data_IF_147616774769
#
_entry.id   IF_147616774769
#
_cell.length_a   1.000
_cell.length_b   1.000
_cell.length_c   1.000
_cell.angle_alpha   90.00
_cell.angle_beta   90.00
_cell.angle_gamma   90.00
#
_symmetry.space_group_name_H-M   'P 1'
#
loop_
_entity.id
_entity.type
_entity.pdbx_description
1 polymer ?
#
# COMPACT_ATOMS: atom_id res chain seq x y z
N UNK A 1 3.95 -50.81 -66.62
CA UNK A 1 4.28 -50.94 -65.50
C UNK A 1 4.28 -49.40 -64.67
N UNK A 2 3.39 -48.95 -64.65
CA UNK A 2 3.03 -47.50 -64.28
C UNK A 2 3.25 -47.41 -62.77
N UNK A 3 4.32 -46.10 -62.33
CA UNK A 3 4.77 -45.84 -60.95
C UNK A 3 3.89 -44.37 -61.36
N UNK A 4 3.00 -44.42 -59.63
CA UNK A 4 1.90 -43.29 -60.20
C UNK A 4 2.71 -42.37 -59.09
N UNK A 5 3.00 -41.11 -59.21
CA UNK A 5 3.51 -40.08 -58.69
C UNK A 5 2.10 -39.17 -57.73
N UNK A 6 2.05 -39.44 -56.56
CA UNK A 6 1.31 -39.18 -55.76
C UNK A 6 1.95 -37.44 -55.04
N UNK A 7 1.79 -36.20 -55.32
CA UNK A 7 2.57 -35.21 -55.19
C UNK A 7 1.48 -34.67 -53.72
N UNK A 8 1.86 -34.76 -52.96
CA UNK A 8 1.71 -34.47 -51.34
C UNK A 8 1.98 -32.75 -51.34
N UNK A 9 0.40 -31.64 -51.63
CA UNK A 9 0.54 -30.42 -51.04
C UNK A 9 0.37 -29.95 -49.55
N UNK A 10 1.31 -29.67 -49.18
CA UNK A 10 1.67 -29.23 -47.77
C UNK A 10 1.36 -28.05 -48.16
N UNK A 11 -0.46 -27.35 -47.72
CA UNK A 11 -0.88 -26.29 -47.44
C UNK A 11 -0.57 -25.79 -45.80
N UNK A 12 0.70 -25.05 -45.57
CA UNK A 12 1.11 -23.73 -44.55
C UNK A 12 0.12 -22.90 -44.27
N UNK A 13 -1.02 -23.01 -43.32
CA UNK A 13 -1.81 -21.96 -43.21
C UNK A 13 -0.97 -21.14 -42.22
N UNK A 14 -0.35 -20.13 -42.70
CA UNK A 14 -0.39 -19.13 -41.32
C UNK A 14 -1.41 -18.08 -40.71
N UNK A 15 -1.46 -18.70 -39.50
CA UNK A 15 -2.62 -18.26 -38.67
C UNK A 15 -1.62 -16.57 -38.25
N UNK A 16 -2.28 -15.48 -39.08
CA UNK A 16 -1.59 -14.33 -38.84
C UNK A 16 -2.35 -13.68 -37.31
N UNK A 17 -1.61 -13.82 -36.14
CA UNK A 17 -2.37 -12.90 -34.94
C UNK A 17 -2.37 -11.55 -35.21
N UNK A 18 -3.95 -11.64 -35.22
CA UNK A 18 -4.17 -9.92 -35.67
C UNK A 18 -3.41 -9.38 -34.27
N UNK A 19 -2.94 -8.29 -34.02
CA UNK A 19 -2.76 -7.45 -33.07
C UNK A 19 -4.30 -6.38 -33.16
N UNK A 20 -5.05 -6.74 -32.60
CA UNK A 20 -5.98 -5.46 -32.57
C UNK A 20 -5.60 -3.99 -31.90
N UNK A 21 -5.68 -3.50 -32.42
CA UNK A 21 -5.11 -2.05 -32.02
C UNK A 21 -6.32 -1.76 -30.93
N UNK A 22 -6.17 -0.86 -29.51
CA UNK A 22 -7.19 -0.31 -29.09
C UNK A 22 -8.43 0.09 -29.55
N UNK A 23 -9.02 0.26 -29.23
CA UNK A 23 -10.25 1.21 -30.02
C UNK A 23 -9.96 2.83 -29.17
N UNK A 24 -10.58 3.99 -29.87
CA UNK A 24 -10.26 5.51 -30.02
C UNK A 24 -11.09 5.47 -28.29
N UNK A 25 -12.53 4.74 -27.95
CA UNK A 25 -13.32 4.97 -27.17
C UNK A 25 -11.86 4.53 -25.64
N UNK A 26 -11.23 3.07 -25.55
CA UNK A 26 -10.61 2.90 -25.04
C UNK A 26 -9.65 3.77 -24.79
N UNK A 27 -8.46 4.28 -25.77
CA UNK A 27 -7.66 5.33 -25.44
C UNK A 27 -8.16 6.98 -25.44
N UNK A 28 -9.59 7.04 -25.05
CA UNK A 28 -10.12 8.45 -24.94
C UNK A 28 -10.13 7.74 -23.13
N UNK A 29 -10.33 6.41 -22.40
CA UNK A 29 -10.77 6.79 -21.05
C UNK A 29 -9.60 6.64 -20.69
N UNK A 30 -8.47 5.74 -20.91
CA UNK A 30 -7.12 5.90 -20.41
C UNK A 30 -6.79 7.11 -20.17
N UNK A 31 -6.54 7.86 -21.04
CA UNK A 31 -6.13 9.32 -20.81
C UNK A 31 -6.87 10.61 -19.89
N UNK A 32 -8.35 10.08 -19.96
CA UNK A 32 -8.88 10.49 -18.66
C UNK A 32 -8.38 10.03 -17.67
N UNK A 33 -8.65 8.85 -17.48
CA UNK A 33 -8.47 7.99 -15.95
C UNK A 33 -6.45 8.34 -15.70
N UNK A 34 -5.70 8.64 -16.76
CA UNK A 34 -4.29 9.51 -16.41
C UNK A 34 -4.28 10.99 -15.76
N UNK A 35 -5.06 11.42 -16.57
CA UNK A 35 -5.68 13.00 -15.60
C UNK A 35 -5.89 13.27 -14.91
N UNK A 36 -6.93 11.89 -13.66
CA UNK A 36 -7.40 12.09 -12.70
C UNK A 36 -6.38 11.86 -11.93
N UNK A 37 -5.02 10.62 -11.79
CA UNK A 37 -4.22 10.54 -10.78
C UNK A 37 -3.41 11.75 -10.99
N UNK A 38 -3.13 12.20 -12.51
CA UNK A 38 -1.79 13.44 -12.39
C UNK A 38 -2.25 14.34 -11.38
N UNK A 39 -3.78 14.54 -11.10
CA UNK A 39 -4.17 15.59 -10.22
C UNK A 39 -4.36 15.54 -9.05
N UNK A 40 -4.93 13.39 -8.54
CA UNK A 40 -4.73 12.98 -7.43
C UNK A 40 -3.87 12.64 -6.83
N UNK A 41 -2.37 12.59 -7.63
CA UNK A 41 -1.17 12.81 -7.03
C UNK A 41 0.02 13.80 -7.08
N UNK A 42 -0.58 14.82 -7.94
CA UNK A 42 0.00 15.67 -7.92
C UNK A 42 0.81 16.97 -7.20
N UNK A 43 1.79 17.89 -6.71
CA UNK A 43 2.35 18.41 -5.68
C UNK A 43 1.17 18.73 -4.25
N UNK A 44 1.49 18.79 -3.35
CA UNK A 44 0.46 20.24 -2.77
C UNK A 44 1.34 21.11 -1.56
N UNK A 45 1.12 22.10 -2.33
CA UNK A 45 2.17 23.21 -1.54
C UNK A 45 1.44 24.03 -0.47
N UNK A 46 0.25 24.01 -0.06
CA UNK A 46 -0.54 24.41 0.92
C UNK A 46 -0.73 23.87 2.39
N UNK A 47 0.35 22.37 2.63
CA UNK A 47 0.84 21.73 3.75
C UNK A 47 1.75 22.47 4.26
N UNK A 48 1.71 22.46 5.20
CA UNK A 48 2.56 22.49 6.63
C UNK A 48 4.29 22.58 5.68
N UNK A 49 4.70 21.51 5.39
CA UNK A 49 5.60 21.37 4.21
C UNK A 49 5.23 20.95 2.77
N UNK A 50 5.92 21.85 2.00
CA UNK A 50 5.71 21.01 0.32
C UNK A 50 5.54 19.60 0.45
N UNK A 51 4.70 19.37 -0.32
CA UNK A 51 4.83 17.59 -0.43
C UNK A 51 4.72 17.45 -2.29
N UNK A 52 6.17 16.98 -2.55
CA UNK A 52 6.18 17.12 -4.50
C UNK A 52 5.24 16.15 -4.70
N UNK A 53 4.46 16.37 -6.34
CA UNK A 53 4.14 15.31 -7.32
C UNK A 53 4.70 14.17 -7.06
N UNK A 54 4.18 12.60 -7.32
CA UNK A 54 4.96 11.69 -7.44
C UNK A 54 5.14 11.62 -9.01
N UNK A 55 6.46 10.95 -9.06
CA UNK A 55 6.38 10.12 -10.78
C UNK A 55 5.57 9.02 -10.62
N UNK A 56 4.30 8.69 -11.08
CA UNK A 56 3.34 8.13 -11.70
C UNK A 56 3.88 6.55 -12.05
N UNK A 57 5.27 6.87 -13.23
CA UNK A 57 5.68 5.75 -13.90
C UNK A 57 6.61 5.03 -13.04
N UNK A 58 7.01 5.46 -11.82
CA UNK A 58 7.85 4.58 -10.61
C UNK A 58 7.01 3.97 -9.40
N UNK A 59 5.61 4.02 -9.82
CA UNK A 59 4.56 3.51 -8.73
C UNK A 59 3.60 2.47 -9.76
N UNK A 60 3.94 1.39 -9.15
CA UNK A 60 2.67 0.53 -9.82
C UNK A 60 1.37 0.66 -10.19
N UNK A 61 0.53 0.72 -11.17
CA UNK A 61 -0.74 1.26 -10.91
C UNK A 61 -1.54 1.18 -10.46
N UNK A 62 -1.80 -0.63 -9.87
CA UNK A 62 -2.03 -1.61 -9.26
C UNK A 62 -2.10 -0.72 -7.73
N UNK A 63 -1.35 0.17 -6.94
CA UNK A 63 -1.44 0.41 -5.93
C UNK A 63 -1.78 1.69 -5.70
N UNK A 64 -2.46 2.32 -6.72
CA UNK A 64 -2.93 3.75 -6.93
C UNK A 64 -4.59 3.15 -6.33
N UNK A 65 -4.62 5.10 -5.15
CA UNK A 65 -6.04 5.19 -5.02
C UNK A 65 -7.52 5.36 -5.75
N UNK A 66 -8.29 4.12 -5.44
CA UNK A 66 -9.71 4.00 -6.19
C UNK A 66 -10.70 3.67 -5.36
N UNK A 67 -11.90 3.84 -5.86
CA UNK A 67 -12.80 3.39 -4.99
C UNK A 67 -13.03 1.84 -5.73
N UNK A 68 -13.79 0.80 -5.13
CA UNK A 68 -13.78 -0.32 -5.29
C UNK A 68 -15.17 -1.14 -4.97
N UNK A 69 -15.63 -2.54 -5.26
CA UNK A 69 -16.78 -2.99 -4.75
C UNK A 69 -15.98 -3.71 -3.23
N UNK A 70 -16.49 -3.93 -2.38
CA UNK A 70 -15.61 -4.85 -1.13
C UNK A 70 -16.94 -5.26 -0.21
N UNK A 71 -16.39 -6.46 -0.75
CA UNK A 71 -17.95 -7.20 0.38
C UNK A 71 -16.91 -7.37 1.64
N UNK A 72 -18.15 -7.00 2.89
CA UNK A 72 -17.37 -6.68 4.15
C UNK A 72 -18.65 -7.17 5.15
N UNK A 73 -18.41 -7.38 6.13
CA UNK A 73 -19.32 -7.30 7.57
C UNK A 73 -18.92 -6.37 7.87
N UNK A 74 -17.91 -5.20 8.06
CA UNK A 74 -17.63 -4.09 8.33
C UNK A 74 -18.33 -2.71 8.62
N UNK A 75 -18.55 -2.07 9.43
CA UNK A 75 -19.72 -0.85 9.46
C UNK A 75 -18.47 0.66 7.95
N UNK A 76 -19.47 1.16 7.44
CA UNK A 76 -18.96 2.30 6.94
C UNK A 76 -18.33 2.83 7.71
N UNK A 77 -17.13 3.57 7.69
CA UNK A 77 -15.94 4.27 8.04
C UNK A 77 -14.89 3.48 8.63
N UNK A 78 -14.99 1.94 8.90
CA UNK A 78 -13.85 1.47 9.35
C UNK A 78 -12.94 1.26 8.31
N UNK A 79 -11.32 1.14 8.67
CA UNK A 79 -10.41 0.66 7.90
C UNK A 79 -9.97 -0.52 8.22
N UNK A 80 -9.85 -1.22 6.88
CA UNK A 80 -9.63 -3.08 6.72
C UNK A 80 -8.46 -2.67 6.20
N UNK A 81 -6.54 -3.28 6.95
CA UNK A 81 -5.89 -3.49 6.28
C UNK A 81 -5.94 -4.90 5.88
N UNK A 82 -5.27 -5.56 4.62
CA UNK A 82 -5.22 -6.56 3.71
C UNK A 82 -3.35 -6.37 3.39
N UNK A 83 -2.46 -7.33 4.66
CA UNK A 83 -1.26 -6.94 4.55
C UNK A 83 -0.85 -8.23 3.85
N UNK A 84 -1.89 -9.08 3.22
CA UNK A 84 -0.58 -10.06 2.17
C UNK A 84 -1.02 -9.70 0.87
N UNK A 85 -2.46 -8.72 0.63
CA UNK A 85 -2.35 -8.22 -0.41
C UNK A 85 -2.40 -7.08 -0.99
N UNK A 86 -1.71 -6.18 0.04
CA UNK A 86 -0.77 -4.85 0.33
C UNK A 86 -1.69 -3.76 0.05
N UNK A 87 -2.81 -3.78 0.52
CA UNK A 87 -4.40 -2.76 0.29
C UNK A 87 -4.64 -2.28 1.45
N UNK A 88 -4.86 -1.16 2.01
CA UNK A 88 -6.05 -0.69 2.87
C UNK A 88 -6.98 -0.38 2.20
N UNK A 89 -8.51 -0.55 2.96
CA UNK A 89 -9.55 -0.16 2.94
C UNK A 89 -10.16 0.83 3.70
N UNK A 90 -10.66 1.50 3.05
CA UNK A 90 -11.66 2.43 3.84
C UNK A 90 -13.23 1.97 3.37
N UNK A 91 -13.88 1.33 4.38
CA UNK A 91 -15.54 0.98 4.02
C UNK A 91 -16.30 1.92 4.00
N UNK A 92 -17.16 1.85 2.71
CA UNK A 92 -17.71 2.95 2.14
C UNK A 92 -19.36 2.00 2.37
N UNK A 93 -20.66 2.91 2.40
CA UNK A 93 -21.93 2.18 2.13
C UNK A 93 -22.03 1.16 0.99
N UNK A 94 -23.05 0.46 0.78
CA UNK A 94 -23.78 0.32 -0.85
C UNK A 94 -21.95 -0.78 -0.97
N UNK A 95 -21.44 -1.32 -0.14
CA UNK A 95 -20.38 -2.56 -0.66
C UNK A 95 -19.73 -1.52 -1.55
N UNK A 96 -19.10 -0.67 -1.30
CA UNK A 96 -17.86 -0.21 -1.47
C UNK A 96 -16.45 0.28 -0.57
N UNK A 97 -15.77 0.31 -1.16
CA UNK A 97 -14.74 1.24 -0.24
C UNK A 97 -13.58 1.90 -1.37
N UNK A 98 -13.10 2.97 -0.69
CA UNK A 98 -11.77 3.58 -1.04
C UNK A 98 -10.52 2.11 -0.68
N UNK A 99 -10.16 2.42 -1.76
CA UNK A 99 -8.69 1.12 -1.57
C UNK A 99 -7.52 2.00 -1.85
N UNK A 100 -6.48 2.11 -0.99
CA UNK A 100 -5.66 2.61 -0.91
C UNK A 100 -4.36 1.31 -1.42
N UNK A 101 -3.05 1.73 -1.97
CA UNK A 101 -1.85 0.65 -1.95
C UNK A 101 -0.77 0.59 -0.69
N UNK A 102 -0.35 -0.29 -0.02
CA UNK A 102 0.24 0.13 1.26
C UNK A 102 1.43 -0.74 0.98
N UNK A 103 2.69 0.03 1.68
CA UNK A 103 3.88 -0.88 2.40
C UNK A 103 3.63 -1.30 3.27
N UNK A 104 4.02 -2.97 3.55
CA UNK A 104 3.94 -3.48 4.68
C UNK A 104 5.62 -3.76 5.26
N UNK A 105 5.73 -4.35 6.37
CA UNK A 105 6.56 -5.08 7.24
C UNK A 105 7.17 -5.92 6.90
N UNK A 106 8.75 -6.09 6.70
CA UNK A 106 9.38 -7.69 6.02
C UNK A 106 8.74 -8.61 6.81
N UNK A 107 8.53 -9.20 7.95
CA UNK A 107 8.62 -10.11 8.67
C UNK A 107 7.26 -11.14 8.09
N UNK A 108 6.14 -10.06 7.52
CA UNK A 108 4.57 -9.89 7.73
C UNK A 108 4.62 -9.43 8.73
N UNK A 109 2.39 -9.01 8.61
CA UNK A 109 2.57 -8.21 9.68
C UNK A 109 2.81 -8.60 11.25
N UNK A 110 3.61 -8.65 12.42
CA UNK A 110 3.72 -9.63 13.43
C UNK A 110 2.60 -9.61 14.11
N UNK A 111 1.28 -8.46 13.59
CA UNK A 111 0.14 -8.07 14.84
C UNK A 111 -0.74 -8.30 13.73
N UNK A 112 -2.24 -8.70 14.19
CA UNK A 112 -3.72 -8.64 13.43
C UNK A 112 -4.41 -8.83 14.63
N UNK A 113 -5.57 -8.25 14.04
CA UNK A 113 -6.44 -7.77 14.87
C UNK A 113 -7.16 -6.78 15.08
N UNK A 114 -7.90 -5.93 15.81
CA UNK A 114 -8.79 -5.36 16.04
C UNK A 114 -7.99 -3.78 16.60
N UNK A 115 -8.11 -2.75 16.55
CA UNK A 115 -7.66 -1.46 16.60
C UNK A 115 -8.44 -0.30 17.07
N UNK A 116 -7.84 0.82 17.56
CA UNK A 116 -8.29 2.17 17.26
C UNK A 116 -7.72 3.41 16.90
N UNK A 117 -7.94 4.18 15.73
CA UNK A 117 -7.09 5.65 16.18
C UNK A 117 -7.20 6.15 17.01
N UNK A 118 -6.30 6.26 17.90
CA UNK A 118 -6.81 7.32 19.15
C UNK A 118 -6.19 8.54 19.04
N UNK A 119 -5.41 8.78 18.10
CA UNK A 119 -4.46 10.33 17.87
C UNK A 119 -4.27 9.83 16.40
N UNK A 120 -4.03 11.02 15.99
CA UNK A 120 -3.40 11.52 14.53
C UNK A 120 -2.30 12.82 14.66
N UNK A 121 -1.40 12.73 13.63
CA UNK A 121 -0.19 14.05 13.84
C UNK A 121 -0.14 14.26 12.48
N UNK A 122 -0.19 15.31 12.09
CA UNK A 122 0.26 16.01 10.83
C UNK A 122 2.01 16.14 10.88
N UNK A 123 2.70 15.89 10.16
CA UNK A 123 4.73 15.63 10.41
C UNK A 123 4.70 15.65 11.52
N UNK A 124 4.74 14.30 11.90
CA UNK A 124 5.27 13.39 13.25
C UNK A 124 6.30 13.42 13.30
N UNK A 125 6.65 14.01 14.83
CA UNK A 125 8.22 13.51 14.91
C UNK A 125 8.43 12.12 15.18
N UNK A 126 9.41 11.36 13.99
CA UNK A 126 9.62 10.22 14.16
C UNK A 126 11.25 9.90 15.38
N UNK A 127 10.72 8.76 16.45
CA UNK A 127 11.19 8.21 17.31
C UNK A 127 11.35 6.47 16.88
N UNK A 128 12.72 6.41 16.87
CA UNK A 128 12.80 5.07 16.24
C UNK A 128 12.88 4.03 17.14
N UNK A 129 12.70 2.80 17.01
CA UNK A 129 12.78 2.06 17.92
C UNK A 129 13.74 1.51 18.22
N UNK A 130 14.05 1.00 19.83
CA UNK A 130 16.02 0.90 20.03
C UNK A 130 16.02 -0.86 19.59
N UNK A 131 16.07 -1.48 19.40
CA UNK A 131 16.12 -2.96 18.11
C UNK A 131 16.40 -2.06 16.47
N UNK A 132 15.88 -0.90 16.18
CA UNK A 132 16.65 -0.16 14.67
C UNK A 132 18.03 0.29 15.17
N UNK A 133 18.36 0.78 16.09
CA UNK A 133 19.69 1.60 16.32
C UNK A 133 20.54 0.49 16.56
N UNK A 134 20.07 -0.49 16.83
CA UNK A 134 21.51 -1.57 17.24
C UNK A 134 21.50 -2.38 15.94
N UNK A 135 20.39 -2.09 15.27
CA UNK A 135 20.78 -2.78 13.43
C UNK A 135 21.44 -1.67 12.37
N UNK A 136 21.67 -0.31 12.94
CA UNK A 136 21.69 0.79 12.82
C UNK A 136 22.06 1.25 13.00
N UNK A 137 23.41 1.40 13.45
CA UNK A 137 24.29 2.30 14.53
C UNK A 137 24.04 4.04 14.22
N UNK A 138 24.53 3.76 12.52
CA UNK A 138 24.77 4.93 11.64
C UNK A 138 23.35 5.89 12.07
N UNK A 139 21.88 5.59 12.46
CA UNK A 139 21.21 6.18 12.19
C UNK A 139 21.36 7.42 13.77
N UNK A 140 22.36 6.83 14.41
CA UNK A 140 22.28 7.78 15.62
C UNK A 140 22.82 9.24 15.24
N UNK A 141 23.45 9.38 14.24
CA UNK A 141 24.13 10.44 13.98
C UNK A 141 23.02 11.67 13.13
N UNK A 142 21.77 10.99 12.77
CA UNK A 142 20.78 11.75 12.10
C UNK A 142 19.93 11.99 13.09
N UNK A 143 19.86 11.67 14.62
CA UNK A 143 18.71 11.99 15.11
C UNK A 143 19.25 13.48 16.22
N UNK A 144 18.26 13.73 16.54
CA UNK A 144 18.59 15.68 17.40
C UNK A 144 17.30 14.61 18.68
N UNK A 145 18.14 15.89 19.82
CA UNK A 145 17.43 15.78 21.04
C UNK A 145 15.90 16.21 21.18
N UNK A 146 15.02 15.18 20.98
CA UNK A 146 13.75 16.14 20.70
C UNK A 146 12.86 15.76 22.36
N UNK A 147 11.28 16.45 22.74
CA UNK A 147 11.41 16.23 23.83
C UNK A 147 10.87 14.74 24.11
N UNK A 148 10.39 13.58 23.07
CA UNK A 148 10.57 11.91 23.33
C UNK A 148 11.81 11.28 23.62
N UNK A 149 12.99 12.21 23.39
CA UNK A 149 14.06 11.60 23.32
C UNK A 149 14.72 11.73 22.50
N UNK A 150 16.15 10.98 22.05
CA UNK A 150 16.44 10.68 20.72
C UNK A 150 15.79 10.70 19.07
N UNK A 151 15.41 11.62 18.00
CA UNK A 151 14.83 11.20 17.32
C UNK A 151 14.40 12.31 15.72
N UNK A 152 13.92 12.05 15.23
CA UNK A 152 13.65 13.08 13.92
C UNK A 152 12.58 13.69 13.72
N UNK A 153 12.69 15.28 13.64
CA UNK A 153 12.06 16.14 13.58
C UNK A 153 10.70 15.61 12.96
N UNK A 154 9.17 15.99 12.71
CA UNK A 154 8.54 16.00 11.23
C UNK A 154 9.44 17.05 10.42
N UNK A 155 8.98 16.53 9.32
CA UNK A 155 9.56 17.41 7.78
C UNK A 155 9.72 16.29 6.51
N UNK A 156 9.90 16.66 5.66
CA UNK A 156 10.36 16.22 4.59
C UNK A 156 11.33 15.25 4.13
N UNK A 157 12.76 14.49 5.29
CA UNK A 157 13.69 14.21 5.60
C UNK A 157 12.69 12.63 6.57
N UNK A 158 11.39 13.15 7.24
CA UNK A 158 11.31 12.02 8.02
C UNK A 158 10.40 10.65 7.61
N UNK A 159 10.94 9.80 7.47
CA UNK A 159 10.46 8.66 6.85
C UNK A 159 8.53 8.02 7.42
N UNK A 160 8.09 8.92 8.36
CA UNK A 160 6.58 8.71 8.71
C UNK A 160 5.87 10.01 7.84
N UNK A 161 6.67 10.64 7.25
CA UNK A 161 5.97 11.30 6.06
C UNK A 161 5.12 12.64 6.63
N UNK A 162 4.22 13.17 5.70
CA UNK A 162 3.04 13.62 6.26
C UNK A 162 2.47 13.93 6.99
N UNK A 163 1.48 12.36 7.49
CA UNK A 163 0.59 12.30 8.73
C UNK A 163 0.57 11.13 9.05
N UNK A 164 0.66 10.88 9.99
CA UNK A 164 0.48 9.57 11.01
C UNK A 164 -0.58 9.25 12.13
N UNK A 165 -1.40 8.24 11.42
CA UNK A 165 -2.34 7.64 12.48
C UNK A 165 -1.75 6.05 13.88
N UNK A 166 -2.44 6.67 14.90
CA UNK A 166 -1.89 6.25 15.38
C UNK A 166 -2.67 4.81 16.70
N UNK A 167 -2.34 3.57 16.47
CA UNK A 167 -3.02 2.62 16.66
C UNK A 167 -3.29 1.64 17.93
N UNK A 168 -4.12 2.06 18.74
CA UNK A 168 -4.09 1.45 19.90
C UNK A 168 -5.32 0.53 20.42
N UNK A 169 -5.03 -0.49 21.03
CA UNK A 169 -5.65 -1.47 21.79
C UNK A 169 -6.06 -1.10 23.21
N UNK A 170 -7.62 -0.74 23.71
CA UNK A 170 -8.09 -0.41 24.43
C UNK A 170 -6.75 0.90 24.96
N UNK A 171 -6.23 0.87 25.92
CA UNK A 171 -5.28 1.77 26.35
C UNK A 171 -3.69 1.45 26.23
N UNK A 172 -3.68 0.32 25.35
CA UNK A 172 -2.16 -0.05 25.03
C UNK A 172 -2.41 0.66 23.66
N UNK A 173 -1.19 1.24 23.61
CA UNK A 173 -0.28 1.53 22.27
C UNK A 173 0.31 0.18 21.76
N UNK A 174 -0.25 0.31 20.47
CA UNK A 174 0.25 -1.44 19.63
C UNK A 174 1.64 -1.06 19.14
N UNK A 175 2.26 0.39 19.07
CA UNK A 175 2.97 0.81 18.29
C UNK A 175 3.10 0.14 16.71
N UNK A 176 2.49 0.37 16.42
CA UNK A 176 1.92 0.44 15.02
C UNK A 176 1.16 1.63 13.78
N UNK A 177 1.63 1.89 12.96
CA UNK A 177 0.90 3.48 12.66
C UNK A 177 0.61 3.08 11.27
N UNK A 178 0.04 3.64 10.59
CA UNK A 178 -0.30 4.27 9.34
C UNK A 178 0.15 5.56 9.13
N UNK A 179 0.86 5.40 7.99
CA UNK A 179 1.04 7.04 7.85
C UNK A 179 2.05 7.08 6.65
N UNK A 180 2.33 8.52 6.26
CA UNK A 180 3.19 8.60 4.86
C UNK A 180 4.18 8.56 4.61
N UNK A 181 5.33 8.36 2.74
CA UNK A 181 6.46 7.90 2.99
C UNK A 181 6.58 9.38 1.81
N UNK A 182 7.73 9.61 1.72
CA UNK A 182 8.83 10.15 0.60
C UNK A 182 9.51 9.43 -0.10
N UNK A 183 9.03 8.04 -0.25
CA UNK A 183 9.51 6.59 -0.85
C UNK A 183 8.36 6.12 -1.88
N UNK A 184 7.54 6.72 -2.69
CA UNK A 184 5.96 6.46 -3.17
C UNK A 184 6.42 4.97 -4.27
N UNK A 185 7.80 4.59 -4.06
CA UNK A 185 7.88 3.70 -5.13
C UNK A 185 7.80 2.25 -4.29
N UNK A 186 8.18 2.35 -2.53
CA UNK A 186 8.26 1.24 -2.07
C UNK A 186 6.98 0.66 -1.57
N UNK A 187 5.45 1.15 -2.64
CA UNK A 187 4.31 0.38 -1.54
C UNK A 187 3.82 -0.62 -2.74
N UNK A 188 3.21 -1.24 -2.57
CA UNK A 188 3.06 -2.56 -2.95
C UNK A 188 4.38 -3.45 -2.49
N UNK A 189 5.25 -3.05 -1.48
CA UNK A 189 6.23 -3.79 -1.45
C UNK A 189 6.59 -4.33 0.46
N UNK A 190 7.62 -5.30 0.85
CA UNK A 190 7.59 -5.53 1.98
C UNK A 190 8.93 -4.93 2.63
N UNK A 191 8.93 -3.57 2.84
CA UNK A 191 9.95 -2.92 3.13
C UNK A 191 10.36 -2.29 4.56
N UNK A 192 8.69 -1.90 5.41
CA UNK A 192 8.85 -1.33 6.77
C UNK A 192 9.47 -2.58 7.84
N UNK A 193 9.65 -1.64 9.39
CA UNK A 193 9.86 -2.19 10.08
C UNK A 193 8.37 -3.20 10.94
N UNK A 194 7.19 -2.76 10.30
CA UNK A 194 5.86 -3.27 10.64
C UNK A 194 4.71 -2.28 10.53
N UNK A 195 5.23 -0.87 10.37
CA UNK A 195 3.86 -0.12 10.06
C UNK A 195 3.18 -0.20 8.29
N UNK A 196 2.18 -0.33 8.17
CA UNK A 196 1.52 0.78 7.66
C UNK A 196 2.02 1.88 6.44
N UNK A 197 2.57 1.88 5.49
CA UNK A 197 3.31 2.84 4.90
C UNK A 197 2.45 2.61 3.70
N UNK A 198 1.91 4.71 3.50
CA UNK A 198 1.06 4.78 2.49
C UNK A 198 2.07 6.15 1.09
N UNK A 199 1.23 6.73 0.23
CA UNK A 199 1.87 7.31 -0.21
C UNK A 199 1.07 9.08 0.99
N UNK A 200 2.25 10.23 0.25
CA UNK A 200 1.77 10.88 1.01
C UNK A 200 -0.04 11.49 0.68
N UNK A 201 -0.07 11.64 -0.47
CA UNK A 201 -1.02 12.07 -1.10
C UNK A 201 -2.42 11.33 -0.53
N UNK A 202 -2.05 10.07 -0.44
CA UNK A 202 -2.98 8.84 0.15
C UNK A 202 -3.27 8.66 1.39
N UNK A 203 -2.56 9.21 2.33
CA UNK A 203 -2.59 9.15 4.20
C UNK A 203 -2.94 10.45 3.98
N UNK A 204 -3.01 11.49 3.11
CA UNK A 204 -3.58 12.68 3.73
C UNK A 204 -5.01 12.69 3.43
N UNK A 205 -5.24 12.24 2.50
CA UNK A 205 -6.81 11.74 1.97
C UNK A 205 -7.90 10.65 3.03
N UNK A 206 -6.42 9.80 3.44
CA UNK A 206 -7.48 8.59 4.55
C UNK A 206 -7.29 9.71 6.29
N UNK A 207 -6.52 10.15 6.27
CA UNK A 207 -6.60 11.39 7.66
C UNK A 207 -7.34 12.00 7.79
N UNK A 208 -8.21 12.79 6.52
CA UNK A 208 -9.20 13.74 6.32
C UNK A 208 -10.72 13.21 6.50
N UNK A 209 -10.72 11.90 6.15
CA UNK A 209 -11.76 10.68 5.84
C UNK A 209 -11.62 10.09 7.16
N UNK A 210 -11.04 10.59 8.32
CA UNK A 210 -10.99 9.01 9.63
C UNK A 210 -10.78 9.84 10.82
N UNK A 211 -11.77 10.22 11.53
CA UNK A 211 -11.58 10.76 13.21
C UNK A 211 -11.04 9.96 13.66
N UNK A 212 -11.01 10.58 15.12
CA UNK A 212 -10.39 9.90 16.21
C UNK A 212 -11.45 8.63 16.92
N UNK A 213 -11.27 7.75 17.26
CA UNK A 213 -12.27 6.73 17.22
C UNK A 213 -12.36 5.63 16.22
N UNK A 214 -11.70 5.92 14.55
CA UNK A 214 -12.25 4.85 13.57
C UNK A 214 -11.41 3.48 14.09
N UNK A 215 -12.39 2.45 13.81
CA UNK A 215 -11.95 1.33 14.08
C UNK A 215 -11.33 0.78 12.94
N UNK A 216 -10.08 0.11 13.18
CA UNK A 216 -8.69 -0.47 12.32
C UNK A 216 -8.86 -2.00 12.62
N UNK A 217 -9.27 -2.76 11.44
CA UNK A 217 -9.10 -4.03 11.87
C UNK A 217 -7.82 -4.37 10.78
N UNK A 218 -6.97 -5.76 11.20
CA UNK A 218 -5.64 -5.61 10.26
C UNK A 218 -5.48 -7.25 10.46
N UNK A 219 -6.25 -7.63 9.20
CA UNK A 219 -5.87 -9.22 8.64
C UNK A 219 -5.14 -9.70 9.11
N UNK A 220 -5.28 -10.83 9.37
CA UNK A 220 -3.82 -12.19 9.74
C UNK A 220 -3.59 -12.69 8.22
N UNK A 221 -1.98 -12.31 8.39
CA UNK A 221 -0.95 -13.06 6.92
C UNK A 221 -1.27 -14.97 7.77
N UNK A 222 -1.72 -15.64 6.63
CA UNK A 222 -1.79 -17.12 7.02
C UNK A 222 -0.08 -17.24 7.35
N UNK A 223 0.27 -18.00 8.65
CA UNK A 223 1.67 -18.28 8.58
C UNK A 223 1.63 -19.18 7.95
N UNK A 224 3.13 -18.96 7.52
CA UNK A 224 4.09 -20.11 6.73
C UNK A 224 3.73 -21.65 7.26
N UNK A 225 3.24 -21.67 8.93
CA UNK A 225 3.38 -23.02 9.21
C UNK A 225 2.97 -24.30 8.58
N UNK A 226 1.37 -23.62 8.38
CA UNK A 226 0.31 -24.26 7.87
C UNK A 226 0.70 -25.19 6.48
N UNK A 227 1.68 -25.00 5.96
CA UNK A 227 2.60 -25.77 5.06
C UNK A 227 3.35 -27.29 5.05
N UNK A 228 3.56 -27.00 6.19
CA UNK A 228 4.60 -28.59 7.02
C UNK A 228 3.51 -29.59 7.35
N UNK A 229 2.33 -29.46 8.12
CA UNK A 229 2.06 -30.53 7.79
C UNK A 229 1.02 -31.59 7.31
N UNK A 230 1.12 -30.90 6.17
CA UNK A 230 0.10 -31.85 4.96
C UNK A 230 1.13 -32.99 4.53
N UNK A 231 2.69 -32.77 4.59
CA UNK A 231 3.19 -33.74 3.56
C UNK A 231 3.56 -35.13 5.06
N UNK A 232 3.37 -34.65 6.32
CA UNK A 232 3.56 -35.87 6.71
C UNK A 232 2.69 -37.08 7.45
N UNK A 233 0.95 -37.02 6.74
CA UNK A 233 0.25 -37.56 6.91
C UNK A 233 -0.07 -38.35 5.32
N UNK A 234 0.91 -39.01 4.84
CA UNK A 234 0.79 -40.12 3.82
C UNK A 234 2.42 -40.97 3.86
N UNK A 235 2.43 -41.85 4.65
CA UNK A 235 2.90 -43.18 5.01
C UNK A 235 2.40 -44.41 5.59
#
# INVERSE_FOLDING_TARGET
>A
MDLSRRTFLLGATAAAAGASLPSSRTIAQSLRDMSVYQRMYGPIDDDLYPIPGIELSRVNPAFLRRVVQYETTEAPGTIVVDPRSRYLYLVMRDGMAVRYGVGVGRSGFGWSGAATIKNKQEWPDWYPPKEMFARQPELMEQMGELPGGAGMPGGPGNPLGARALYLWQGNKDTLYRIHGTFEPWTIGTNVSSGCIRMINQDVIDLYNHTPNGTKVVVLSSPSSRGRRDRTAARI
#
